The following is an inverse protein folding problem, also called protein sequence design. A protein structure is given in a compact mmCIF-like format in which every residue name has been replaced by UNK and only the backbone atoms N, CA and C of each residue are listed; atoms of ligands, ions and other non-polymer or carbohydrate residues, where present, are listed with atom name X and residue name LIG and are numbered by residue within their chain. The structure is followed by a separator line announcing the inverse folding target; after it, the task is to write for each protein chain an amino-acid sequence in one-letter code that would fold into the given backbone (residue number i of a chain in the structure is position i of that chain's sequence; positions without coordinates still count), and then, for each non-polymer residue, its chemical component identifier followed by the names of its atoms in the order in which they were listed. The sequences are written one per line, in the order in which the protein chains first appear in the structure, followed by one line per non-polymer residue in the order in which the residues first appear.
data_IF_479712051026
#
_entry.id   IF_479712051026
#
_cell.length_a   1.000
_cell.length_b   1.000
_cell.length_c   1.000
_cell.angle_alpha   90.00
_cell.angle_beta   90.00
_cell.angle_gamma   90.00
#
_symmetry.space_group_name_H-M   'P 1'
#
loop_
_entity.id
_entity.type
_entity.pdbx_description
1 polymer ?
#
# COMPACT_ATOMS: atom_id res chain seq x y z
N UNK A 1 8.24 1.96 -13.37
CA UNK A 1 7.24 2.15 -12.70
C UNK A 1 7.25 1.82 -11.40
N UNK A 2 6.08 2.72 -10.92
CA UNK A 2 6.07 2.22 -9.34
C UNK A 2 4.47 2.72 -8.85
N UNK A 3 4.28 1.85 -7.75
CA UNK A 3 3.65 1.70 -7.06
C UNK A 3 3.25 2.57 -6.00
N UNK A 4 2.64 3.55 -5.52
CA UNK A 4 2.80 4.25 -4.04
C UNK A 4 1.61 3.76 -3.32
N UNK A 5 1.63 3.00 -2.26
CA UNK A 5 0.46 3.07 -1.58
C UNK A 5 0.72 3.83 -0.33
N UNK A 6 -0.72 4.12 -0.04
CA UNK A 6 -0.81 5.22 1.38
C UNK A 6 -1.72 5.11 2.16
N UNK A 7 -1.95 4.19 3.35
CA UNK A 7 -2.16 4.48 4.74
C UNK A 7 -2.43 5.26 5.47
N UNK A 8 -4.15 5.80 6.11
CA UNK A 8 -4.21 6.64 7.29
C UNK A 8 -4.73 5.51 7.83
N UNK A 9 -4.24 4.83 9.51
CA UNK A 9 -4.46 4.00 10.34
C UNK A 9 -4.92 4.80 11.70
N UNK A 10 -5.88 5.17 12.18
CA UNK A 10 -6.50 4.87 13.13
C UNK A 10 -5.52 4.60 14.48
N UNK A 11 -5.25 5.03 15.88
CA UNK A 11 -4.37 4.95 16.58
C UNK A 11 -5.21 3.83 17.08
N UNK A 12 -6.24 3.57 17.36
CA UNK A 12 -6.78 2.26 18.35
C UNK A 12 -6.78 0.98 16.89
N UNK A 13 -6.45 1.54 16.19
CA UNK A 13 -6.46 0.02 14.85
C UNK A 13 -5.09 -0.41 14.15
N UNK A 14 -3.83 0.21 15.19
CA UNK A 14 -2.47 0.40 14.79
C UNK A 14 -1.92 -1.30 15.05
N UNK A 15 -2.44 -1.89 15.70
CA UNK A 15 -2.57 -3.68 16.42
C UNK A 15 -2.82 -4.13 14.97
N UNK A 16 -4.34 -4.01 14.41
CA UNK A 16 -5.32 -4.48 13.40
C UNK A 16 -3.96 -4.63 12.38
N UNK A 17 -3.52 -3.50 11.94
CA UNK A 17 -2.77 -3.38 10.93
C UNK A 17 -1.48 -4.06 11.10
N UNK A 18 -0.52 -3.84 12.36
CA UNK A 18 0.77 -4.59 12.50
C UNK A 18 0.27 -6.21 12.57
N UNK A 19 -0.99 -6.58 12.25
CA UNK A 19 -1.28 -8.19 12.45
C UNK A 19 -1.26 -8.61 11.03
N UNK A 20 -2.24 -7.94 10.13
CA UNK A 20 -2.36 -7.88 8.86
C UNK A 20 -1.03 -7.93 8.20
N UNK A 21 -0.24 -7.24 8.21
CA UNK A 21 1.13 -6.62 7.53
C UNK A 21 1.84 -7.92 8.15
N UNK A 22 2.01 -8.66 9.20
CA UNK A 22 2.50 -9.78 9.09
C UNK A 22 1.88 -10.96 9.05
N UNK A 23 1.09 -11.19 8.53
CA UNK A 23 0.05 -12.28 7.28
C UNK A 23 0.36 -12.19 6.49
N UNK A 24 0.69 -10.97 5.44
CA UNK A 24 1.04 -10.92 4.29
C UNK A 24 2.33 -11.64 3.72
N UNK A 25 1.99 -12.56 2.36
CA UNK A 25 3.29 -13.34 1.97
C UNK A 25 4.35 -12.24 1.35
N UNK A 26 5.43 -13.23 1.50
CA UNK A 26 6.38 -12.50 0.40
C UNK A 26 6.29 -11.74 -1.05
N UNK A 27 6.94 -10.97 -1.07
CA UNK A 27 7.10 -10.49 -2.36
C UNK A 27 7.98 -11.12 -3.28
N UNK A 28 7.51 -11.18 -4.33
CA UNK A 28 8.45 -11.84 -5.90
C UNK A 28 9.88 -11.02 -5.89
N UNK A 29 10.90 -11.70 -6.36
CA UNK A 29 12.49 -10.73 -6.73
C UNK A 29 12.42 -9.72 -7.63
N UNK A 30 10.95 -9.89 -8.27
CA UNK A 30 10.88 -8.75 -9.41
C UNK A 30 10.09 -7.34 -8.59
N UNK A 31 9.98 -7.12 -7.68
CA UNK A 31 9.48 -6.50 -7.10
C UNK A 31 10.30 -5.82 -5.84
N UNK A 32 10.48 -4.35 -5.97
CA UNK A 32 11.54 -3.78 -4.77
C UNK A 32 10.82 -2.75 -3.98
N UNK A 33 10.89 -3.87 -2.62
CA UNK A 33 9.38 -2.66 -1.83
C UNK A 33 10.40 -1.32 -1.09
N UNK A 34 10.12 -0.55 -0.58
CA UNK A 34 10.51 0.97 -0.04
C UNK A 34 10.06 1.47 0.70
N UNK A 35 10.11 1.47 2.25
CA UNK A 35 9.61 2.04 2.98
C UNK A 35 9.18 0.32 3.87
N UNK A 36 8.17 0.65 5.35
CA UNK A 36 7.36 1.54 5.04
C UNK A 36 7.90 2.67 5.62
N UNK A 37 7.55 3.92 5.04
CA UNK A 37 7.56 5.44 5.80
C UNK A 37 6.58 6.02 6.57
N UNK A 38 7.03 6.22 7.89
CA UNK A 38 5.47 6.55 8.72
C UNK A 38 5.76 7.59 9.30
N UNK A 39 4.57 8.33 9.25
CA UNK A 39 4.32 9.65 9.70
C UNK A 39 3.37 9.74 11.05
N UNK A 40 3.16 9.90 12.55
CA UNK A 40 2.73 10.31 13.31
C UNK A 40 2.19 11.47 13.31
N UNK A 41 0.91 11.27 13.33
CA UNK A 41 -0.11 12.68 13.33
C UNK A 41 -0.57 12.78 14.74
N UNK A 42 -0.41 13.46 15.60
CA UNK A 42 -0.25 14.17 17.08
C UNK A 42 -2.09 13.94 17.16
N UNK A 43 -2.58 12.63 17.93
CA UNK A 43 -3.74 12.57 18.13
C UNK A 43 -4.91 11.56 17.03
N UNK A 44 -4.06 11.95 15.85
CA UNK A 44 -5.09 11.56 14.56
C UNK A 44 -4.11 10.33 13.79
N UNK A 45 -3.51 9.71 14.55
CA UNK A 45 -2.75 8.38 13.98
C UNK A 45 -1.98 7.93 13.41
N UNK A 46 -1.37 7.19 12.74
CA UNK A 46 -0.21 7.26 11.55
C UNK A 46 -1.07 6.90 10.25
N UNK A 47 0.10 7.62 9.40
CA UNK A 47 0.15 7.39 7.77
C UNK A 47 1.40 7.06 7.18
N UNK A 48 1.19 6.12 6.80
CA UNK A 48 2.22 5.16 6.09
C UNK A 48 2.09 5.16 4.46
N UNK A 49 3.15 5.03 4.23
CA UNK A 49 3.36 5.14 2.90
C UNK A 49 4.29 4.11 2.60
N UNK A 50 4.45 3.08 1.55
CA UNK A 50 4.66 1.83 0.52
C UNK A 50 5.44 2.34 -0.75
N UNK A 51 6.41 2.33 -1.55
CA UNK A 51 6.63 2.39 -2.53
C UNK A 51 7.28 1.09 -2.91
N UNK A 52 6.57 0.39 -3.93
CA UNK A 52 6.81 -0.61 -4.58
C UNK A 52 7.53 -0.54 -6.25
N UNK A 53 8.46 -0.94 -6.65
CA UNK A 53 9.37 -0.31 -7.68
C UNK A 53 9.42 -1.78 -8.38
N UNK A 54 9.37 -1.72 -9.47
CA UNK A 54 8.74 -3.08 -11.02
C UNK A 54 9.34 -2.56 -12.52
N UNK A 55 9.02 -3.81 -13.33
CA UNK A 55 9.25 -3.01 -14.60
C UNK A 55 7.94 -3.26 -15.20
N UNK A 56 7.99 -2.18 -16.03
CA UNK A 56 6.74 -1.59 -16.84
C UNK A 56 6.37 -3.17 -17.17
N UNK A 57 6.67 -3.93 -17.80
CA UNK A 57 5.97 -5.68 -18.18
C UNK A 57 5.53 -6.01 -17.31
N UNK A 58 5.86 -5.76 -16.12
CA UNK A 58 5.11 -6.60 -15.25
C UNK A 58 4.28 -6.36 -14.41
N UNK A 59 3.60 -4.71 -14.67
CA UNK A 59 2.34 -4.17 -14.27
C UNK A 59 1.18 -5.30 -13.89
N UNK A 60 0.96 -5.43 -15.01
CA UNK A 60 -0.60 -6.84 -14.80
C UNK A 60 -0.51 -7.91 -13.58
N UNK A 61 0.19 -7.97 -13.02
CA UNK A 61 0.89 -9.49 -11.91
C UNK A 61 1.16 -8.67 -11.03
N UNK A 62 1.52 -7.47 -10.90
CA UNK A 62 2.43 -6.46 -9.93
C UNK A 62 0.80 -6.03 -9.40
N UNK A 63 0.03 -5.24 -9.96
CA UNK A 63 -1.26 -4.87 -9.79
C UNK A 63 -1.93 -6.23 -9.07
N UNK A 64 -2.28 -6.99 -9.83
CA UNK A 64 -2.95 -7.99 -9.12
C UNK A 64 -2.68 -8.71 -7.88
N UNK A 65 -1.33 -9.02 -7.37
CA UNK A 65 -0.90 -8.72 -6.14
C UNK A 65 -1.15 -8.31 -5.36
N UNK A 66 -0.77 -6.63 -5.51
CA UNK A 66 -1.09 -5.71 -4.63
C UNK A 66 -2.17 -5.21 -4.18
N UNK A 67 -3.18 -5.34 -5.64
CA UNK A 67 -4.79 -5.21 -4.93
C UNK A 67 -5.47 -5.88 -3.83
N UNK A 68 -4.76 -6.98 -3.89
CA UNK A 68 -5.03 -8.40 -3.15
C UNK A 68 -4.81 -7.98 -1.75
N UNK A 69 -3.62 -7.62 -1.40
CA UNK A 69 -3.31 -7.12 -0.57
C UNK A 69 -3.78 -6.05 0.07
N UNK A 70 -4.15 -4.90 -0.54
CA UNK A 70 -5.10 -3.92 -0.38
C UNK A 70 -6.36 -4.22 0.53
N UNK A 71 -6.90 -4.88 -0.80
CA UNK A 71 -8.47 -5.34 0.13
C UNK A 71 -8.51 -6.38 1.45
N UNK A 72 -7.15 -7.00 1.83
CA UNK A 72 -7.00 -7.47 3.05
C UNK A 72 -7.44 -6.62 3.92
N UNK A 73 -6.62 -4.87 4.00
CA UNK A 73 -6.67 -4.26 5.04
C UNK A 73 -8.30 -3.07 4.90
N UNK A 74 -9.01 -3.58 3.91
CA UNK A 74 -10.62 -2.64 3.69
C UNK A 74 -11.33 -3.25 4.82
N UNK A 75 -11.52 -4.42 5.55
CA UNK A 75 -11.99 -4.69 6.59
C UNK A 75 -11.31 -4.46 7.99
N UNK A 76 -10.42 -3.01 8.37
CA UNK A 76 -10.06 -2.38 9.29
C UNK A 76 -11.05 -1.03 9.03
N UNK A 77 -11.91 -1.19 10.28
CA UNK A 77 -12.63 0.02 11.02
C UNK A 77 -12.03 1.30 10.71
N UNK A 78 -12.61 2.36 10.04
CA UNK A 78 -11.52 3.36 10.15
C UNK A 78 -10.30 3.71 9.31
N UNK A 79 -9.88 2.65 8.71
CA UNK A 79 -8.58 2.44 8.23
C UNK A 79 -8.97 3.47 6.43
N UNK A 80 -8.12 3.76 6.14
CA UNK A 80 -8.19 4.65 4.79
C UNK A 80 -7.14 4.11 3.69
N UNK A 81 -6.86 4.08 2.76
CA UNK A 81 -5.93 3.66 1.57
C UNK A 81 -6.32 4.31 0.20
N UNK A 82 -4.91 4.24 -0.18
CA UNK A 82 -4.88 4.76 -1.53
C UNK A 82 -3.71 3.94 -2.22
N UNK A 83 -3.87 3.79 -3.61
CA UNK A 83 -2.39 3.49 -4.37
C UNK A 83 -2.93 3.70 -5.90
N UNK A 84 -1.67 4.66 -6.18
CA UNK A 84 -1.30 5.20 -6.99
C UNK A 84 -0.34 4.45 -8.35
N UNK A 85 -0.08 4.16 -9.65
CA UNK A 85 0.83 3.67 -10.43
C UNK A 85 1.48 5.05 -11.46
N UNK A 86 2.42 5.01 -10.90
CA UNK A 86 3.19 5.83 -11.45
C UNK A 86 4.03 5.71 -12.71
N UNK A 87 4.17 6.36 -13.35
CA UNK A 87 5.33 6.15 -14.65
C UNK A 87 5.53 7.16 -15.22
N UNK A 88 7.11 7.48 -14.90
CA UNK A 88 7.55 8.46 -15.30
C UNK A 88 7.38 9.77 -14.62
N UNK A 89 6.72 9.66 -13.26
CA UNK A 89 5.99 10.41 -12.32
C UNK A 89 4.62 10.58 -12.92
N UNK A 90 3.82 10.47 -13.88
CA UNK A 90 2.60 10.42 -14.27
C UNK A 90 1.76 9.77 -13.38
N UNK A 91 0.86 10.13 -13.36
CA UNK A 91 -0.22 8.66 -12.56
C UNK A 91 -0.72 8.00 -13.61
N UNK A 92 -0.52 7.01 -13.80
CA UNK A 92 -1.54 5.87 -15.18
C UNK A 92 -2.96 5.13 -14.33
N UNK A 93 -2.63 4.84 -13.25
CA UNK A 93 -3.72 4.28 -13.00
C UNK A 93 -3.85 4.34 -11.04
N UNK A 94 -5.29 4.26 -10.32
CA UNK A 94 -5.47 4.48 -8.91
C UNK A 94 -5.93 3.57 -8.24
N UNK A 95 -5.71 3.34 -7.37
CA UNK A 95 -6.48 2.49 -6.37
C UNK A 95 -7.65 3.15 -4.72
N UNK A 96 -8.86 2.67 -4.69
CA UNK A 96 -9.56 2.13 -4.97
C UNK A 96 -10.04 2.57 -6.52
N UNK A 97 -10.50 2.02 -7.17
CA UNK A 97 -11.29 2.65 -8.70
C UNK A 97 -12.53 2.96 -8.39
N UNK A 98 -12.55 4.38 -8.58
CA UNK A 98 -14.00 4.80 -8.86
C UNK A 98 -14.29 5.02 -10.07
#
# INVERSE_FOLDING_TARGET
MVIRCTFSVPLERIRDYTREVSELSSLPAYITKRGPYIKNAAGAGSKIIIIYEFEKSKIVEVWERISKQLDTFRGIPGFALSAHILDKGKEVKRYPLT
#
